data_IF_702925723469
#
_entry.id   IF_702925723469
#
_cell.length_a   1.000
_cell.length_b   1.000
_cell.length_c   1.000
_cell.angle_alpha   90.00
_cell.angle_beta   90.00
_cell.angle_gamma   90.00
#
_symmetry.space_group_name_H-M   'P 1'
#
loop_
_entity.id
_entity.type
_entity.pdbx_description
1 polymer ?
2 water ?
#
# COMPACT_ATOMS: atom_id res chain seq x y z
N UNK A 1 -6.60 -3.46 6.33
CA UNK A 1 -6.09 -2.32 5.52
C UNK A 1 -4.76 -2.76 4.91
N UNK A 2 -4.61 -2.63 3.60
CA UNK A 2 -3.39 -3.04 2.89
C UNK A 2 -3.07 -1.97 1.85
N UNK A 3 -1.91 -1.34 1.94
CA UNK A 3 -1.58 -0.23 1.02
C UNK A 3 -0.11 -0.34 0.61
N UNK A 4 0.17 0.14 -0.59
CA UNK A 4 1.51 0.06 -1.21
C UNK A 4 1.70 1.26 -2.13
N UNK A 5 2.84 1.93 -1.97
CA UNK A 5 3.31 3.00 -2.88
C UNK A 5 4.70 2.62 -3.39
N UNK A 6 4.90 2.71 -4.70
CA UNK A 6 6.23 2.53 -5.34
C UNK A 6 6.48 3.70 -6.29
#
# INVERSE_FOLDING_TARGET
IATLYV
#
